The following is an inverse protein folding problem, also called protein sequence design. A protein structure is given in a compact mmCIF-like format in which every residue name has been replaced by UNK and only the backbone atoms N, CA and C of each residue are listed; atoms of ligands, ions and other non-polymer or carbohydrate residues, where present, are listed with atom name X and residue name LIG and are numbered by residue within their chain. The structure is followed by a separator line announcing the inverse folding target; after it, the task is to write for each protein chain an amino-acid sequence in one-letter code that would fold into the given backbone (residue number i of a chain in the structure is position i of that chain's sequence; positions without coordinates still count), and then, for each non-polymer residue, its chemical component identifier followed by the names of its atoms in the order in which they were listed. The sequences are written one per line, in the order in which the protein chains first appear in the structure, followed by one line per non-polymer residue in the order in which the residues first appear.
data_IF_371614615253
#
_entry.id   IF_371614615253
#
_cell.length_a   1.000
_cell.length_b   1.000
_cell.length_c   1.000
_cell.angle_alpha   90.00
_cell.angle_beta   90.00
_cell.angle_gamma   90.00
#
_symmetry.space_group_name_H-M   'P 1'
#
loop_
_entity.id
_entity.type
_entity.pdbx_description
1 polymer ?
#
# COMPACT_ATOMS: atom_id res chain seq x y z
N UNK A 1 61.96 -2.75 -19.64
CA UNK A 1 61.25 -3.73 -21.16
C UNK A 1 60.01 -3.81 -20.91
N UNK A 2 58.96 -2.90 -21.34
CA UNK A 2 57.71 -3.07 -21.80
C UNK A 2 57.31 -4.00 -22.84
N UNK A 3 56.36 -4.59 -23.08
CA UNK A 3 55.72 -5.06 -24.20
C UNK A 3 54.30 -4.91 -24.33
N UNK A 4 54.31 -3.58 -25.20
CA UNK A 4 53.13 -2.92 -25.85
C UNK A 4 52.36 -4.64 -26.58
N UNK A 5 51.02 -4.93 -26.31
CA UNK A 5 50.55 -5.42 -27.96
C UNK A 5 48.78 -4.78 -27.66
N UNK A 6 48.65 -4.02 -28.74
CA UNK A 6 47.40 -3.12 -29.06
C UNK A 6 47.07 -3.88 -30.23
N UNK A 7 45.40 -3.97 -30.74
CA UNK A 7 44.84 -4.20 -31.35
C UNK A 7 45.36 -4.84 -32.82
N UNK A 8 44.13 -6.04 -32.88
CA UNK A 8 43.19 -6.01 -34.14
C UNK A 8 42.15 -5.62 -34.25
N UNK A 9 40.99 -4.62 -34.79
CA UNK A 9 39.88 -4.26 -34.77
C UNK A 9 39.55 -4.68 -36.40
N UNK A 10 38.33 -5.51 -36.30
CA UNK A 10 37.54 -5.87 -37.63
C UNK A 10 36.10 -5.58 -37.29
N UNK A 11 35.69 -4.66 -38.03
CA UNK A 11 34.01 -4.47 -38.20
C UNK A 11 33.40 -5.18 -39.27
N UNK A 12 32.36 -6.07 -38.87
CA UNK A 12 30.91 -6.19 -39.65
C UNK A 12 30.51 -7.25 -39.09
N UNK A 13 29.08 -7.40 -39.08
CA UNK A 13 27.88 -6.37 -39.11
C UNK A 13 26.63 -6.83 -38.23
N UNK A 14 25.47 -6.33 -38.17
CA UNK A 14 24.19 -6.50 -37.86
C UNK A 14 23.52 -7.73 -38.00
N UNK A 15 23.09 -8.37 -36.79
CA UNK A 15 22.29 -9.23 -37.02
C UNK A 15 21.36 -9.37 -35.17
N UNK A 16 20.07 -8.90 -35.22
CA UNK A 16 19.78 -9.31 -34.19
C UNK A 16 18.86 -10.50 -33.96
N UNK A 17 19.33 -11.41 -33.19
CA UNK A 17 18.75 -12.04 -32.10
C UNK A 17 18.85 -12.14 -30.97
N UNK A 18 17.61 -12.16 -30.09
CA UNK A 18 17.44 -11.83 -28.38
C UNK A 18 17.78 -13.71 -27.60
N UNK A 19 18.73 -13.90 -26.72
CA UNK A 19 18.41 -15.27 -26.09
C UNK A 19 17.90 -15.25 -25.10
N UNK A 20 17.07 -16.16 -24.49
CA UNK A 20 15.78 -16.47 -24.15
C UNK A 20 16.40 -16.39 -22.22
N UNK A 21 15.70 -16.04 -21.42
CA UNK A 21 14.71 -16.33 -19.87
C UNK A 21 16.29 -16.95 -19.54
N UNK A 22 17.11 -16.43 -18.97
CA UNK A 22 17.95 -16.87 -18.04
C UNK A 22 17.76 -17.45 -16.26
N UNK A 23 17.67 -18.86 -16.60
CA UNK A 23 17.84 -19.66 -15.34
C UNK A 23 18.76 -19.48 -14.15
N UNK A 24 18.40 -18.81 -12.97
CA UNK A 24 19.48 -18.76 -11.69
C UNK A 24 19.70 -19.92 -11.30
N UNK A 25 21.24 -20.59 -11.56
CA UNK A 25 21.82 -21.42 -11.09
C UNK A 25 22.58 -20.73 -10.06
N UNK A 26 22.38 -21.57 -8.93
CA UNK A 26 23.33 -21.62 -7.59
C UNK A 26 24.19 -22.25 -7.85
N UNK A 27 25.42 -21.61 -7.49
CA UNK A 27 26.64 -21.88 -6.83
C UNK A 27 26.95 -21.99 -5.60
N UNK A 28 27.39 -23.22 -5.25
CA UNK A 28 27.19 -23.51 -3.94
C UNK A 28 29.17 -23.32 -3.97
N UNK A 29 29.60 -22.13 -3.19
CA UNK A 29 31.17 -21.79 -2.85
C UNK A 29 30.79 -21.93 -0.86
N UNK A 30 31.77 -23.32 -1.21
CA UNK A 30 32.20 -23.36 0.46
C UNK A 30 33.15 -22.66 0.97
N UNK A 31 32.88 -21.42 1.85
CA UNK A 31 33.64 -21.24 3.17
C UNK A 31 33.15 -21.09 4.50
N UNK A 32 33.58 -21.85 5.40
CA UNK A 32 33.14 -21.89 6.65
C UNK A 32 33.29 -20.32 7.77
N UNK A 33 32.64 -19.69 7.15
CA UNK A 33 32.23 -18.53 8.88
C UNK A 33 31.21 -18.99 9.60
N UNK A 34 32.44 -19.27 11.10
CA UNK A 34 31.58 -20.03 12.43
C UNK A 34 31.01 -18.79 12.80
N UNK A 35 29.80 -18.40 12.34
CA UNK A 35 29.19 -17.59 12.79
C UNK A 35 28.10 -18.23 13.77
N UNK A 36 28.06 -17.99 15.22
CA UNK A 36 27.10 -18.41 16.37
C UNK A 36 25.93 -18.32 16.05
N UNK A 37 24.70 -19.11 15.79
CA UNK A 37 23.03 -19.27 16.25
C UNK A 37 23.11 -18.07 17.16
N UNK A 38 22.27 -16.97 16.61
CA UNK A 38 21.44 -16.27 17.85
C UNK A 38 20.49 -17.29 18.48
N UNK A 39 20.53 -17.18 19.68
CA UNK A 39 19.70 -18.47 20.16
C UNK A 39 18.73 -18.25 19.56
N UNK A 40 17.44 -19.38 19.62
CA UNK A 40 16.30 -18.95 19.68
C UNK A 40 15.47 -18.50 20.52
N UNK A 41 14.98 -17.69 20.95
CA UNK A 41 13.87 -17.02 21.72
C UNK A 41 12.65 -17.64 20.75
N UNK A 42 11.82 -18.67 21.27
CA UNK A 42 11.01 -18.48 21.18
C UNK A 42 10.48 -17.83 22.00
N UNK A 43 9.90 -16.68 21.55
CA UNK A 43 9.13 -15.76 22.25
C UNK A 43 7.78 -16.31 22.00
N UNK A 44 7.11 -17.20 22.81
CA UNK A 44 5.69 -17.24 23.51
C UNK A 44 4.90 -16.36 24.16
N UNK A 45 5.16 -15.13 23.23
CA UNK A 45 4.44 -13.97 23.55
C UNK A 45 3.19 -13.72 23.76
N UNK A 46 2.65 -13.96 25.08
CA UNK A 46 1.48 -13.54 25.55
C UNK A 46 1.10 -12.13 25.09
N UNK A 47 0.69 -11.86 24.11
CA UNK A 47 -0.06 -10.23 23.82
C UNK A 47 -1.24 -10.30 24.12
N UNK A 48 -1.09 -9.02 25.15
CA UNK A 48 -2.87 -8.47 25.67
C UNK A 48 -3.61 -8.90 24.85
N UNK A 49 -4.08 -9.11 24.10
CA UNK A 49 -5.09 -8.99 23.34
C UNK A 49 -5.65 -10.42 22.77
N UNK A 50 -7.17 -10.78 22.45
CA UNK A 50 -7.45 -12.02 21.94
C UNK A 50 -7.94 -11.17 20.75
N UNK A 51 -7.55 -12.29 19.80
CA UNK A 51 -8.10 -12.09 18.23
C UNK A 51 -9.75 -11.99 18.19
N UNK A 52 -10.50 -12.14 19.08
CA UNK A 52 -11.83 -12.54 19.53
C UNK A 52 -12.56 -10.60 19.68
N UNK A 53 -11.20 -9.74 20.34
CA UNK A 53 -11.39 -8.03 20.53
C UNK A 53 -11.63 -7.62 18.81
N UNK A 54 -11.18 -8.38 18.40
CA UNK A 54 -11.26 -7.58 16.84
C UNK A 54 -12.50 -7.17 16.26
N UNK A 55 -13.49 -6.34 15.84
CA UNK A 55 -14.41 -6.19 15.23
C UNK A 55 -14.58 -5.57 14.20
N UNK A 56 -13.35 -5.31 13.22
CA UNK A 56 -13.22 -5.47 11.96
C UNK A 56 -13.33 -6.39 11.25
N UNK A 57 -14.44 -6.27 10.26
CA UNK A 57 -14.72 -7.97 9.73
C UNK A 57 -14.58 -7.90 7.79
N UNK A 58 -13.30 -8.13 7.11
CA UNK A 58 -13.40 -8.11 6.13
C UNK A 58 -14.21 -9.30 5.29
N UNK A 59 -15.10 -9.35 4.43
CA UNK A 59 -16.18 -10.78 4.02
C UNK A 59 -15.52 -10.42 2.58
N UNK A 60 -15.26 -9.28 2.03
CA UNK A 60 -15.00 -9.56 0.46
C UNK A 60 -13.82 -8.37 -0.23
N UNK A 61 -12.83 -8.88 -0.33
CA UNK A 61 -11.35 -8.59 -0.97
C UNK A 61 -11.43 -8.59 -2.47
N UNK A 62 -11.52 -7.12 -2.92
CA UNK A 62 -11.32 -7.08 -4.44
C UNK A 62 -9.66 -6.72 -5.07
N UNK A 63 -9.14 -7.54 -5.49
CA UNK A 63 -7.96 -7.48 -6.40
C UNK A 63 -7.98 -6.42 -7.64
N UNK A 64 -7.81 -5.79 -7.94
CA UNK A 64 -7.36 -5.26 -9.44
C UNK A 64 -6.12 -5.57 -9.79
N UNK A 65 -5.87 -6.43 -11.09
CA UNK A 65 -4.40 -6.63 -11.52
C UNK A 65 -4.17 -6.52 -12.79
N UNK A 66 -3.18 -5.82 -13.33
CA UNK A 66 -2.65 -5.62 -14.42
C UNK A 66 -1.57 -6.57 -14.82
N UNK A 67 -1.27 -7.27 -13.66
CA UNK A 67 -0.10 -8.68 -13.97
C UNK A 67 0.94 -8.08 -13.78
N UNK A 68 1.61 -6.86 -13.39
CA UNK A 68 2.85 -6.62 -12.87
C UNK A 68 3.35 -6.72 -11.92
N UNK A 69 4.89 -6.45 -11.43
CA UNK A 69 5.41 -7.43 -10.38
C UNK A 69 4.82 -6.16 -9.39
N UNK A 70 4.41 -5.29 -9.16
CA UNK A 70 3.89 -4.37 -8.07
C UNK A 70 2.37 -4.72 -7.81
N UNK A 71 1.75 -5.49 -9.29
CA UNK A 71 0.64 -5.74 -8.61
C UNK A 71 0.63 -7.56 -7.86
N UNK A 72 1.60 -8.13 -8.69
CA UNK A 72 1.60 -8.98 -8.37
C UNK A 72 2.05 -9.25 -6.23
N UNK A 73 3.40 -8.39 -5.86
CA UNK A 73 3.40 -8.09 -4.98
C UNK A 73 1.92 -7.83 -3.75
N UNK A 74 1.19 -6.80 -4.18
CA UNK A 74 -0.64 -6.55 -3.88
C UNK A 74 -1.10 -7.75 -3.62
N UNK A 75 -0.88 -8.94 -4.24
CA UNK A 75 -1.83 -10.29 -4.47
C UNK A 75 -1.27 -10.91 -3.17
N UNK A 76 -0.28 -11.04 -2.79
CA UNK A 76 0.32 -11.36 -1.61
C UNK A 76 -0.30 -10.91 -0.31
N UNK A 77 -0.20 -9.56 -0.63
CA UNK A 77 -1.29 -8.87 0.54
C UNK A 77 -2.82 -9.15 0.95
N UNK A 78 -3.33 -8.90 -0.47
CA UNK A 78 -4.67 -9.43 -0.75
C UNK A 78 -5.10 -10.89 -0.37
N UNK A 79 -4.17 -11.77 -0.54
CA UNK A 79 -4.33 -13.37 0.28
C UNK A 79 -3.96 -13.13 1.29
N UNK A 80 -3.19 -12.83 2.01
CA UNK A 80 -3.08 -12.66 3.45
C UNK A 80 -4.27 -11.97 4.13
N UNK A 81 -4.79 -10.67 4.17
CA UNK A 81 -5.99 -10.39 4.49
C UNK A 81 -7.20 -11.05 3.89
N UNK A 82 -7.20 -11.55 3.07
CA UNK A 82 -8.27 -12.70 2.59
C UNK A 82 -8.51 -13.86 4.25
N UNK A 83 -6.88 -14.60 4.17
CA UNK A 83 -7.16 -15.79 4.58
C UNK A 83 -7.03 -15.16 6.23
N UNK A 84 -6.52 -14.41 6.93
CA UNK A 84 -6.83 -13.81 8.04
C UNK A 84 -8.48 -13.49 8.33
N UNK A 85 -9.15 -12.86 7.46
CA UNK A 85 -10.54 -13.24 7.59
C UNK A 85 -11.88 -13.61 7.50
N UNK A 86 -11.06 -14.99 6.48
CA UNK A 86 -11.75 -15.76 5.81
C UNK A 86 -12.80 -15.17 4.95
N UNK A 87 -12.25 -14.00 3.92
CA UNK A 87 -12.66 -13.55 3.52
C UNK A 87 -12.87 -13.95 1.67
N UNK A 88 -13.96 -13.85 0.64
CA UNK A 88 -13.63 -13.95 -0.73
C UNK A 88 -12.59 -13.09 -1.53
N UNK A 89 -12.16 -13.78 -1.93
CA UNK A 89 -11.23 -12.68 -2.76
C UNK A 89 -11.33 -12.62 -4.12
N UNK A 90 -12.18 -11.39 -4.36
CA UNK A 90 -12.52 -11.03 -6.34
C UNK A 90 -10.96 -10.64 -7.16
N UNK A 91 -10.54 -11.11 -8.02
CA UNK A 91 -9.06 -11.39 -8.81
C UNK A 91 -9.97 -10.40 -10.26
N UNK A 92 -10.17 -9.34 -10.06
CA UNK A 92 -10.70 -8.46 -11.06
C UNK A 92 -9.58 -7.81 -12.29
N UNK A 93 -9.49 -8.13 -13.42
CA UNK A 93 -8.91 -7.64 -14.89
C UNK A 93 -9.62 -6.83 -15.73
N UNK A 94 -9.76 -5.57 -15.67
CA UNK A 94 -10.21 -4.63 -16.79
C UNK A 94 -9.48 -4.59 -18.07
N UNK A 95 -10.08 -5.12 -19.06
CA UNK A 95 -9.89 -4.67 -20.55
C UNK A 95 -10.13 -3.88 -20.80
N UNK A 96 -9.33 -2.86 -21.24
CA UNK A 96 -9.24 -1.72 -22.37
C UNK A 96 -9.51 -2.08 -23.89
N UNK A 97 -10.40 -1.68 -24.59
CA UNK A 97 -10.04 -1.67 -26.03
C UNK A 97 -9.31 -1.17 -26.70
N UNK A 98 -8.54 -1.38 -27.41
CA UNK A 98 -6.91 -0.55 -28.59
C UNK A 98 -8.61 -0.29 -30.09
N UNK A 99 -8.61 0.60 -30.23
CA UNK A 99 -8.97 0.80 -31.51
C UNK A 99 -8.22 0.71 -32.23
N UNK A 100 -7.86 0.16 -33.01
CA UNK A 100 -6.97 0.21 -34.39
C UNK A 100 -6.88 0.92 -35.23
N UNK A 101 -6.85 2.67 -34.84
CA UNK A 101 -7.48 3.76 -36.27
C UNK A 101 -6.30 3.50 -37.42
N UNK A 102 -5.42 2.40 -37.64
CA UNK A 102 -4.89 1.83 -38.76
C UNK A 102 -5.42 1.38 -39.71
N UNK A 103 -6.51 0.73 -39.49
CA UNK A 103 -7.49 -0.37 -40.35
C UNK A 103 -9.00 -0.26 -39.80
N UNK A 104 -9.74 0.55 -40.82
CA UNK A 104 -10.93 1.23 -41.05
C UNK A 104 -11.87 -0.14 -41.01
N UNK A 105 -11.04 -1.23 -41.55
CA UNK A 105 -12.19 -2.52 -42.13
C UNK A 105 -12.09 -3.34 -40.42
N UNK A 106 -11.51 -3.26 -39.60
CA UNK A 106 -11.38 -4.13 -38.43
C UNK A 106 -12.37 -4.30 -37.72
N UNK A 107 -13.08 -5.43 -37.90
CA UNK A 107 -14.45 -5.48 -37.03
C UNK A 107 -14.69 -4.97 -35.71
N UNK A 108 -15.96 -4.15 -35.64
CA UNK A 108 -16.42 -3.68 -34.70
C UNK A 108 -15.95 -4.44 -33.44
N UNK A 109 -15.40 -4.13 -32.21
CA UNK A 109 -14.67 -4.28 -30.99
C UNK A 109 -15.59 -5.70 -30.32
N UNK A 110 -15.42 -6.82 -30.30
CA UNK A 110 -15.84 -8.12 -30.33
C UNK A 110 -16.09 -8.91 -31.39
N UNK A 111 -15.23 -10.24 -31.19
CA UNK A 111 -16.00 -12.00 -30.66
C UNK A 111 -14.67 -12.30 -30.78
N UNK A 112 -13.85 -12.32 -31.87
CA UNK A 112 -12.80 -13.12 -31.94
C UNK A 112 -11.07 -12.80 -31.07
N UNK A 113 -10.52 -11.38 -31.60
CA UNK A 113 -9.50 -11.17 -30.88
C UNK A 113 -10.01 -11.08 -29.06
N UNK A 114 -11.02 -11.03 -28.87
CA UNK A 114 -10.98 -10.67 -27.33
C UNK A 114 -11.20 -12.21 -26.62
N UNK A 115 -11.63 -13.47 -27.39
CA UNK A 115 -12.04 -14.75 -26.69
C UNK A 115 -10.18 -15.19 -26.71
N UNK A 116 -9.54 -14.96 -27.44
CA UNK A 116 -7.96 -15.07 -27.09
C UNK A 116 -7.65 -14.32 -26.06
N UNK A 117 -7.53 -13.19 -26.35
CA UNK A 117 -6.98 -12.48 -25.11
C UNK A 117 -7.33 -13.11 -23.67
N UNK A 118 -8.54 -13.40 -23.61
CA UNK A 118 -9.62 -13.46 -22.73
C UNK A 118 -8.78 -15.25 -21.95
N UNK A 119 -8.26 -15.90 -22.70
CA UNK A 119 -7.51 -17.33 -22.65
C UNK A 119 -6.63 -16.98 -21.87
N UNK A 120 -5.62 -16.14 -22.43
CA UNK A 120 -4.30 -15.66 -21.72
C UNK A 120 -4.55 -14.76 -20.67
N UNK A 121 -5.50 -13.87 -20.38
CA UNK A 121 -5.73 -13.31 -18.94
C UNK A 121 -6.03 -14.21 -18.30
N UNK A 122 -7.08 -15.41 -17.91
CA UNK A 122 -7.14 -16.79 -17.64
C UNK A 122 -5.93 -17.38 -16.87
N UNK A 123 -5.37 -18.11 -18.32
CA UNK A 123 -4.44 -18.16 -17.36
C UNK A 123 -3.33 -17.62 -16.72
N UNK A 124 -3.20 -16.12 -16.72
CA UNK A 124 -2.10 -15.36 -15.91
C UNK A 124 -2.56 -15.23 -14.75
N UNK A 125 -4.30 -15.31 -15.02
CA UNK A 125 -4.93 -15.20 -13.24
C UNK A 125 -4.59 -16.29 -12.47
N UNK A 126 -4.86 -17.47 -13.30
CA UNK A 126 -4.61 -19.02 -12.62
C UNK A 126 -2.84 -19.23 -12.11
N UNK A 127 -2.35 -18.17 -12.79
CA UNK A 127 -0.67 -18.42 -12.29
C UNK A 127 -0.37 -17.95 -11.48
N UNK A 128 -0.98 -16.97 -11.43
CA UNK A 128 -0.81 -16.08 -10.30
C UNK A 128 -1.51 -16.56 -8.33
N UNK A 129 -2.38 -17.03 -8.73
CA UNK A 129 -3.53 -17.41 -7.67
C UNK A 129 -2.88 -19.21 -7.75
N UNK A 130 -2.24 -19.75 -8.60
CA UNK A 130 -1.67 -21.10 -7.80
C UNK A 130 -0.23 -20.86 -7.41
N UNK A 131 0.38 -19.51 -7.74
CA UNK A 131 1.88 -19.37 -7.09
C UNK A 131 1.95 -18.85 -5.16
N UNK A 132 0.89 -18.26 -4.91
CA UNK A 132 0.34 -17.92 -4.03
C UNK A 132 -0.16 -19.22 -2.83
N UNK A 133 -0.37 -20.25 -3.28
CA UNK A 133 -1.25 -21.10 -2.52
C UNK A 133 -2.45 -20.68 -1.59
N UNK A 134 -3.13 -19.80 -2.35
CA UNK A 134 -4.40 -19.65 -2.34
C UNK A 134 -5.52 -20.53 -2.62
N UNK A 135 -5.49 -21.71 -2.50
CA UNK A 135 -6.48 -23.22 -2.94
C UNK A 135 -7.58 -22.83 -1.53
N UNK A 136 -6.94 -22.40 -0.36
CA UNK A 136 -8.09 -22.60 0.59
C UNK A 136 -8.98 -21.21 0.56
N UNK A 137 -8.85 -20.68 -0.27
CA UNK A 137 -10.08 -19.25 -0.18
C UNK A 137 -10.75 -19.04 -0.87
N UNK A 138 -12.38 -18.95 -1.12
CA UNK A 138 -13.17 -18.42 -1.98
C UNK A 138 -12.46 -17.17 -2.94
N UNK A 139 -11.93 -17.65 -4.39
CA UNK A 139 -11.76 -16.97 -5.11
C UNK A 139 -12.51 -16.93 -6.32
N UNK A 140 -12.78 -15.65 -6.96
CA UNK A 140 -13.63 -14.86 -8.27
C UNK A 140 -12.82 -14.87 -9.00
N UNK A 141 -12.86 -15.13 -10.20
CA UNK A 141 -11.92 -14.30 -11.43
C UNK A 141 -13.14 -13.34 -12.10
N UNK A 142 -12.75 -12.41 -12.47
CA UNK A 142 -13.47 -11.35 -13.17
C UNK A 142 -12.73 -11.00 -14.44
N UNK A 143 -12.99 -10.76 -15.59
CA UNK A 143 -12.50 -9.98 -16.52
C UNK A 143 -13.56 -8.96 -17.10
N UNK A 144 -13.39 -7.79 -17.20
CA UNK A 144 -14.43 -6.77 -17.21
C UNK A 144 -13.82 -5.55 -18.79
N UNK A 145 -14.55 -5.35 -19.68
CA UNK A 145 -14.10 -4.99 -20.50
C UNK A 145 -14.97 -3.09 -20.66
N UNK A 146 -13.98 -1.86 -20.29
CA UNK A 146 -14.48 -1.22 -20.84
C UNK A 146 -13.25 -0.05 -20.93
N UNK A 147 -13.70 0.95 -21.36
CA UNK A 147 -13.03 2.46 -21.82
C UNK A 147 -11.96 3.21 -20.48
N UNK A 148 -12.30 2.56 -19.08
CA UNK A 148 -11.37 3.38 -18.06
C UNK A 148 -11.43 2.04 -17.38
N UNK A 149 -10.07 2.07 -16.63
CA UNK A 149 -9.93 0.75 -15.33
C UNK A 149 -10.72 1.55 -14.27
N UNK A 150 -10.06 2.65 -13.94
CA UNK A 150 -10.35 3.24 -12.28
C UNK A 150 -11.76 3.32 -12.22
N UNK A 151 -12.52 3.82 -13.28
CA UNK A 151 -13.69 3.69 -13.17
C UNK A 151 -14.20 2.31 -12.48
N UNK A 152 -14.19 1.58 -13.74
CA UNK A 152 -14.60 0.07 -13.50
C UNK A 152 -14.26 -0.80 -11.94
N UNK A 153 -13.05 -0.36 -11.73
CA UNK A 153 -12.56 -0.87 -10.41
C UNK A 153 -13.77 -0.26 -9.54
N UNK A 154 -14.01 1.08 -8.87
CA UNK A 154 -14.97 1.66 -8.34
C UNK A 154 -15.88 1.27 -8.31
N UNK A 155 -17.02 0.69 -9.52
CA UNK A 155 -18.37 0.76 -9.85
C UNK A 155 -18.20 -0.55 -9.33
N UNK A 156 -17.28 -1.23 -10.09
CA UNK A 156 -17.78 -3.01 -9.48
C UNK A 156 -17.34 -3.41 -7.88
N UNK A 157 -16.67 -2.54 -7.15
CA UNK A 157 -16.40 -2.30 -5.69
C UNK A 157 -17.82 -2.11 -5.17
N UNK A 158 -18.58 -0.67 -5.50
CA UNK A 158 -20.14 -0.24 -5.28
C UNK A 158 -20.50 -1.29 -5.56
N UNK A 159 -20.87 -1.92 -6.42
CA UNK A 159 -21.87 -2.74 -6.64
C UNK A 159 -22.07 -4.04 -6.47
N UNK A 160 -20.60 -4.92 -5.76
CA UNK A 160 -20.44 -5.73 -5.30
C UNK A 160 -20.47 -5.71 -4.21
N UNK A 161 -20.32 -4.74 -3.37
CA UNK A 161 -20.13 -4.50 -1.28
C UNK A 161 -18.99 -4.81 -1.59
N UNK A 162 -17.81 -4.58 -2.15
CA UNK A 162 -16.48 -4.96 -0.93
C UNK A 162 -16.17 -3.80 -0.58
N UNK A 163 -15.61 -4.78 0.83
CA UNK A 163 -15.65 -4.28 1.82
C UNK A 163 -13.55 -3.71 1.84
N UNK A 164 -12.92 -4.26 0.82
CA UNK A 164 -11.32 -3.55 0.82
C UNK A 164 -10.64 -4.31 -0.91
N UNK A 165 -10.63 -3.02 -0.85
CA UNK A 165 -9.68 -2.91 -2.11
C UNK A 165 -8.26 -3.09 -2.34
N UNK A 166 -7.50 -4.20 -2.41
CA UNK A 166 -6.12 -4.32 -2.67
C UNK A 166 -5.01 -4.06 -3.72
N UNK A 167 -4.36 -3.46 -3.88
CA UNK A 167 -4.00 -2.72 -4.92
C UNK A 167 -1.82 -2.55 -4.87
N UNK A 168 -1.64 -2.90 -6.11
CA UNK A 168 0.05 -2.00 -6.71
C UNK A 168 -0.08 -0.69 -6.75
N UNK A 169 0.56 -0.08 -6.61
CA UNK A 169 0.76 1.58 -6.78
C UNK A 169 0.63 1.75 -8.25
N UNK A 170 1.67 1.15 -8.62
CA UNK A 170 1.68 1.48 -9.80
C UNK A 170 1.81 0.16 -11.24
N UNK A 171 1.37 0.07 -12.22
CA UNK A 171 1.49 -0.77 -13.33
C UNK A 171 2.41 -0.90 -14.12
N UNK A 172 2.39 -1.39 -15.55
CA UNK A 172 3.01 -2.07 -16.62
C UNK A 172 3.67 -0.30 -17.13
N UNK A 173 2.68 0.54 -16.78
CA UNK A 173 3.27 1.62 -18.03
C UNK A 173 3.94 2.92 -17.09
N UNK A 174 4.42 2.48 -15.76
CA UNK A 174 4.75 3.30 -14.91
C UNK A 174 6.05 4.02 -15.24
N UNK A 175 6.13 5.61 -15.47
CA UNK A 175 7.75 6.24 -15.71
C UNK A 175 8.59 5.93 -14.03
N UNK A 176 8.84 4.83 -13.92
CA UNK A 176 10.01 4.70 -12.31
C UNK A 176 8.78 4.83 -11.67
N UNK A 177 9.69 4.63 -10.52
CA UNK A 177 9.27 4.29 -9.34
C UNK A 177 9.52 5.71 -8.30
N UNK A 178 8.93 6.31 -9.14
CA UNK A 178 8.39 8.32 -8.24
C UNK A 178 6.89 8.20 -8.72
N UNK A 179 6.02 7.73 -8.97
CA UNK A 179 4.77 8.87 -9.50
C UNK A 179 4.22 7.40 -9.04
N UNK A 180 2.45 7.96 -8.22
CA UNK A 180 1.66 7.14 -7.99
C UNK A 180 0.54 6.78 -9.70
N UNK A 181 0.71 5.71 -10.30
CA UNK A 181 0.17 5.71 -11.69
C UNK A 181 -1.72 5.70 -11.42
N UNK A 182 -1.77 6.69 -12.12
CA UNK A 182 -3.38 7.13 -13.05
C UNK A 182 -4.58 5.87 -11.85
N UNK A 183 -4.63 4.93 -11.83
CA UNK A 183 -5.50 4.27 -11.71
C UNK A 183 -5.66 3.99 -10.25
N UNK A 184 -4.48 3.81 -9.94
CA UNK A 184 -4.11 3.79 -8.27
C UNK A 184 -4.41 5.25 -7.46
N UNK A 185 -3.82 5.95 -8.10
CA UNK A 185 -4.22 7.31 -7.70
C UNK A 185 -6.36 7.94 -7.51
N UNK A 186 -7.14 7.30 -8.82
CA UNK A 186 -8.31 7.33 -9.27
C UNK A 186 -9.17 6.60 -8.21
N UNK A 187 -8.36 5.13 -8.18
CA UNK A 187 -9.44 4.28 -7.08
C UNK A 187 -9.17 4.65 -5.38
N UNK A 188 -8.10 5.15 -5.18
CA UNK A 188 -7.68 5.59 -3.95
C UNK A 188 -8.55 7.08 -3.59
N UNK A 189 -8.64 7.60 -4.25
CA UNK A 189 -9.34 9.35 -4.26
C UNK A 189 -11.37 8.76 -4.31
N UNK A 190 -11.48 7.90 -5.53
CA UNK A 190 -13.24 7.88 -5.49
C UNK A 190 -14.06 6.40 -5.26
N UNK A 191 -13.15 5.15 -4.68
CA UNK A 191 -13.69 3.95 -3.87
C UNK A 191 -14.16 4.83 -2.59
N UNK A 192 -15.26 3.74 -2.61
CA UNK A 192 -16.41 3.96 -1.13
C UNK A 192 -15.94 3.21 -0.21
N UNK A 193 -14.73 2.48 -0.74
CA UNK A 193 -14.09 1.22 0.35
C UNK A 193 -13.16 1.75 0.63
N UNK A 194 -12.27 1.24 1.77
CA UNK A 194 -10.86 1.53 2.02
C UNK A 194 -9.75 1.05 0.89
N UNK A 195 -8.52 1.53 0.73
CA UNK A 195 -8.27 0.92 0.08
C UNK A 195 -6.36 0.54 0.40
N UNK A 196 -5.80 -0.11 0.58
CA UNK A 196 -4.41 -1.23 0.69
C UNK A 196 -3.97 -0.96 -0.30
N UNK A 197 -3.09 -0.08 -0.19
CA UNK A 197 -1.92 0.25 -1.72
C UNK A 197 -0.47 -0.34 -1.49
N UNK A 198 -0.21 -1.06 -2.12
CA UNK A 198 1.92 -1.77 -1.70
C UNK A 198 2.31 -1.36 -3.26
N UNK A 199 3.63 -0.95 -2.57
CA UNK A 199 4.29 0.00 -3.53
C UNK A 199 5.62 -1.62 -4.03
N UNK A 200 5.78 -1.82 -4.51
CA UNK A 200 6.91 -2.27 -5.54
C UNK A 200 8.46 -2.45 -4.68
N UNK A 201 9.07 -3.14 -4.01
CA UNK A 201 10.21 -2.89 -3.41
C UNK A 201 10.82 -4.30 -4.00
N UNK A 202 12.14 -4.31 -3.67
CA UNK A 202 13.47 -5.07 -4.06
C UNK A 202 13.09 -6.40 -3.49
N UNK A 203 13.24 -6.14 -2.09
CA UNK A 203 13.24 -6.96 -0.93
C UNK A 203 11.71 -7.04 0.32
N UNK A 204 10.57 -7.45 -0.56
CA UNK A 204 9.78 -7.27 0.34
C UNK A 204 9.56 -7.98 1.96
N UNK A 205 9.31 -7.17 2.74
CA UNK A 205 9.46 -7.69 4.09
C UNK A 205 8.33 -9.02 3.84
N UNK A 206 8.20 -10.00 4.88
CA UNK A 206 6.94 -11.02 4.85
C UNK A 206 5.55 -10.41 5.30
N UNK A 207 4.62 -10.58 4.31
CA UNK A 207 3.66 -9.96 4.69
C UNK A 207 2.55 -10.34 6.41
N UNK A 208 3.06 -11.42 7.05
CA UNK A 208 2.26 -12.00 7.87
C UNK A 208 3.59 -11.05 9.64
N UNK A 209 4.82 -10.57 9.12
CA UNK A 209 4.95 -9.97 10.24
C UNK A 209 5.16 -8.34 10.42
N UNK A 210 3.67 -7.69 10.49
CA UNK A 210 3.70 -6.33 11.13
C UNK A 210 3.46 -6.41 12.89
N UNK A 211 4.15 -5.11 12.79
CA UNK A 211 4.74 -5.43 14.37
C UNK A 211 4.66 -3.91 14.54
N UNK A 212 4.92 -2.49 13.71
CA UNK A 212 4.58 -1.11 13.86
C UNK A 212 3.56 -0.53 13.07
N UNK A 213 2.69 -0.83 13.47
CA UNK A 213 1.47 0.61 12.78
C UNK A 213 1.75 2.30 12.72
N UNK A 214 2.19 3.21 11.90
CA UNK A 214 1.79 4.46 11.35
C UNK A 214 0.64 4.81 11.87
N UNK A 215 0.06 5.88 12.41
CA UNK A 215 -1.09 6.46 12.22
C UNK A 215 -0.25 8.07 12.47
N UNK A 216 -0.69 8.63 11.29
CA UNK A 216 -0.41 10.30 10.58
C UNK A 216 -1.54 11.02 11.37
N UNK A 217 -1.41 11.75 12.25
CA UNK A 217 -2.40 12.41 13.06
C UNK A 217 -2.52 13.95 12.64
N UNK A 218 -3.78 14.40 12.13
CA UNK A 218 -4.48 16.02 12.03
C UNK A 218 -4.62 16.31 12.92
N UNK A 219 -5.34 15.92 14.01
CA UNK A 219 -6.62 16.78 14.88
C UNK A 219 -8.27 16.25 14.43
N UNK A 220 -8.08 15.95 13.10
CA UNK A 220 -9.48 15.95 12.40
C UNK A 220 -10.04 14.62 12.60
N UNK A 221 -11.62 14.56 12.55
CA UNK A 221 -12.46 13.85 12.75
C UNK A 221 -12.11 12.22 11.68
N UNK A 222 -11.21 12.64 10.61
CA UNK A 222 -10.81 11.27 10.01
C UNK A 222 -9.93 10.91 10.51
N UNK A 223 -8.70 11.70 10.77
CA UNK A 223 -7.78 10.85 11.70
C UNK A 223 -8.65 10.26 13.19
N UNK A 224 -9.29 10.55 13.97
CA UNK A 224 -9.89 9.36 14.98
C UNK A 224 -10.59 8.43 14.13
N UNK A 225 -11.17 7.97 13.15
CA UNK A 225 -11.45 7.17 12.42
C UNK A 225 -10.25 6.34 12.00
N UNK A 226 -8.97 6.79 11.84
CA UNK A 226 -7.91 6.09 10.78
C UNK A 226 -7.06 5.22 12.08
N UNK A 227 -7.17 6.16 13.55
CA UNK A 227 -7.12 5.25 14.57
C UNK A 227 -7.84 3.92 14.87
N UNK A 228 -9.13 4.36 15.02
CA UNK A 228 -9.78 3.05 15.57
C UNK A 228 -9.28 2.02 14.20
N UNK A 229 -9.21 2.21 13.10
CA UNK A 229 -8.78 1.16 12.34
C UNK A 229 -7.43 0.83 12.45
N UNK A 230 -6.53 1.27 12.95
CA UNK A 230 -4.94 1.07 13.22
C UNK A 230 -5.06 0.10 14.24
N UNK A 231 -6.09 0.31 15.73
CA UNK A 231 -6.49 -0.47 16.82
C UNK A 231 -6.54 -1.67 16.26
N UNK A 232 -7.87 -2.04 15.57
CA UNK A 232 -8.17 -2.73 14.83
C UNK A 232 -7.14 -4.21 14.03
N UNK A 233 -6.81 -3.62 13.68
CA UNK A 233 -5.43 -4.04 12.38
C UNK A 233 -4.40 -4.09 13.20
N UNK A 234 -3.87 -3.63 14.36
CA UNK A 234 -2.91 -3.63 15.61
C UNK A 234 -3.50 -5.20 16.42
N UNK A 235 -4.89 -5.56 16.79
CA UNK A 235 -4.87 -6.37 17.65
C UNK A 235 -5.07 -7.70 16.38
N UNK A 236 -5.64 -7.70 15.39
CA UNK A 236 -5.30 -9.06 13.98
C UNK A 236 -3.70 -8.92 13.86
N UNK A 237 -2.82 -8.14 13.79
CA UNK A 237 -1.43 -8.64 13.47
C UNK A 237 -0.26 -8.89 14.64
N UNK A 238 -1.19 -8.38 16.13
CA UNK A 238 -0.71 -8.48 17.06
C UNK A 238 0.80 -7.27 17.20
N UNK A 239 0.71 -6.41 17.14
CA UNK A 239 0.97 -4.68 16.68
C UNK A 239 1.18 -3.44 17.68
N UNK A 240 1.65 -2.43 17.74
CA UNK A 240 1.48 -1.24 18.34
C UNK A 240 1.68 -0.78 17.17
N UNK A 241 0.76 0.60 17.84
CA UNK A 241 0.60 2.22 17.23
C UNK A 241 1.75 2.81 17.20
N UNK A 242 2.08 3.92 16.52
CA UNK A 242 3.13 4.97 16.13
C UNK A 242 2.02 5.98 15.63
N UNK A 243 1.68 7.03 16.68
CA UNK A 243 1.10 8.40 16.76
C UNK A 243 1.74 9.05 16.31
N UNK A 244 1.78 9.41 15.56
CA UNK A 244 2.54 10.92 14.26
C UNK A 244 1.91 12.13 14.08
N UNK A 245 1.98 12.90 14.88
CA UNK A 245 1.66 14.27 14.27
C UNK A 245 2.88 15.21 14.05
N UNK A 246 2.86 15.81 13.05
CA UNK A 246 3.26 16.89 12.67
C UNK A 246 3.07 18.03 12.42
N UNK A 247 3.92 19.14 12.94
CA UNK A 247 3.82 20.53 13.24
C UNK A 247 4.51 21.10 12.12
N UNK A 248 3.78 21.94 11.12
CA UNK A 248 3.99 22.54 10.02
C UNK A 248 4.96 23.51 10.04
N UNK A 249 6.13 23.25 9.77
CA UNK A 249 6.68 24.90 9.54
C UNK A 249 6.09 25.94 8.40
N UNK A 250 4.86 26.78 9.13
CA UNK A 250 4.59 27.66 8.83
C UNK A 250 5.97 28.93 8.56
N UNK A 251 6.73 29.02 7.32
CA UNK A 251 7.80 29.76 6.51
C UNK A 251 7.77 31.04 7.48
N UNK A 252 7.96 31.35 8.19
CA UNK A 252 8.25 32.15 9.54
C UNK A 252 9.26 33.39 8.98
N UNK A 253 8.41 34.64 8.34
CA UNK A 253 9.77 35.46 7.60
C UNK A 253 10.93 35.72 8.72
N UNK A 254 12.20 35.42 7.92
CA UNK A 254 13.38 35.57 8.89
C UNK A 254 13.65 36.52 10.22
N UNK A 255 13.24 37.67 9.93
CA UNK A 255 12.83 38.70 10.93
C UNK A 255 12.46 38.19 12.19
N UNK A 256 11.57 37.28 12.25
CA UNK A 256 11.15 36.48 13.62
C UNK A 256 12.11 35.36 13.92
N UNK A 257 12.97 35.11 13.35
CA UNK A 257 13.82 34.18 13.43
C UNK A 257 15.04 35.26 14.36
N UNK A 258 14.76 35.57 15.42
CA UNK A 258 16.26 35.88 16.70
C UNK A 258 16.52 34.93 17.28
N UNK A 259 17.43 34.51 16.74
CA UNK A 259 18.23 32.82 16.92
C UNK A 259 17.27 31.54 17.49
N UNK A 260 16.16 31.68 17.27
CA UNK A 260 15.70 30.55 17.48
C UNK A 260 14.87 29.71 16.43
N UNK A 261 15.71 28.75 16.21
CA UNK A 261 14.85 27.71 15.01
C UNK A 261 14.20 26.74 15.57
N UNK A 262 13.51 26.36 16.17
CA UNK A 262 11.89 25.58 16.23
C UNK A 262 11.25 26.29 17.02
N UNK A 263 10.10 25.76 16.91
CA UNK A 263 8.41 26.12 17.01
C UNK A 263 8.06 25.88 18.18
N UNK A 264 9.13 24.63 18.69
CA UNK A 264 9.15 24.34 20.06
C UNK A 264 9.84 25.34 21.37
N UNK A 265 10.28 25.96 20.75
CA UNK A 265 11.18 27.04 21.31
C UNK A 265 10.88 28.20 21.20
N UNK A 266 9.56 28.69 20.59
CA UNK A 266 8.65 29.50 20.04
C UNK A 266 7.18 29.54 21.41
N UNK A 267 7.02 28.28 21.81
CA UNK A 267 5.52 27.94 22.29
C UNK A 267 5.81 26.52 22.50
N UNK A 268 6.49 26.32 24.14
CA UNK A 268 7.15 24.79 24.32
C UNK A 268 5.59 24.07 24.51
N UNK A 269 4.44 24.80 24.96
CA UNK A 269 3.49 23.88 25.73
C UNK A 269 2.88 23.29 24.25
N UNK A 270 3.17 23.76 23.07
CA UNK A 270 2.38 22.79 22.22
C UNK A 270 2.54 21.51 21.65
N UNK A 271 4.06 21.31 22.08
CA UNK A 271 3.93 19.64 22.06
C UNK A 271 3.52 19.01 22.84
N UNK A 272 3.16 19.62 24.35
CA UNK A 272 2.22 18.69 25.36
C UNK A 272 1.10 18.60 24.99
N UNK A 273 0.66 19.64 24.32
CA UNK A 273 -0.81 20.03 24.00
C UNK A 273 -1.30 19.16 22.74
N UNK A 274 -0.13 19.47 22.07
CA UNK A 274 -0.59 17.73 20.55
C UNK A 274 -0.46 16.29 21.43
N UNK A 275 0.49 16.26 22.37
CA UNK A 275 0.45 14.65 22.89
C UNK A 275 -1.00 14.26 23.72
N UNK A 276 -1.35 15.83 24.23
CA UNK A 276 -2.94 15.15 25.20
C UNK A 276 -4.18 15.70 24.14
N UNK A 277 -3.81 16.06 23.27
CA UNK A 277 -4.80 15.82 21.77
C UNK A 277 -5.17 14.62 21.40
N UNK A 278 -3.63 14.08 21.06
CA UNK A 278 -3.79 12.67 21.07
C UNK A 278 -4.39 11.60 21.45
N UNK A 279 -3.57 11.95 22.84
CA UNK A 279 -4.25 10.49 23.86
C UNK A 279 -6.06 10.89 24.15
N UNK A 280 -6.38 12.25 23.58
CA UNK A 280 -7.84 12.23 23.82
C UNK A 280 -8.43 11.82 22.51
N UNK A 281 -7.94 12.25 20.87
CA UNK A 281 -8.18 11.01 19.97
C UNK A 281 -8.45 9.14 20.00
N UNK A 282 -6.97 9.08 20.95
CA UNK A 282 -6.93 7.72 21.21
C UNK A 282 -8.28 6.80 22.30
N UNK A 283 -8.36 7.50 23.09
CA UNK A 283 -9.39 7.28 23.79
C UNK A 283 -10.81 7.53 23.34
N UNK A 284 -11.32 8.35 22.65
CA UNK A 284 -12.84 8.90 22.16
C UNK A 284 -12.10 7.72 20.56
N UNK A 285 -11.60 7.34 20.25
CA UNK A 285 -11.44 6.53 18.66
C UNK A 285 -12.10 5.11 19.25
N UNK A 286 -12.54 4.48 18.57
CA UNK A 286 -13.26 2.90 18.61
C UNK A 286 -12.39 2.11 18.36
N UNK A 287 -12.43 0.58 18.78
CA UNK A 287 -11.94 -0.47 18.54
C UNK A 287 -11.15 -0.65 20.42
N UNK A 288 -10.22 -1.81 20.16
CA UNK A 288 -9.86 -2.09 21.38
C UNK A 288 -8.43 -1.17 21.47
N UNK A 289 -8.17 -1.19 22.95
CA UNK A 289 -7.14 -0.99 23.52
C UNK A 289 -5.84 -1.39 23.04
N UNK A 290 -5.22 -0.41 22.53
CA UNK A 290 -3.82 -1.67 22.45
C UNK A 290 -1.99 -1.08 22.62
N UNK A 291 -1.32 -1.60 23.03
CA UNK A 291 -0.25 -0.50 22.92
C UNK A 291 0.49 0.64 21.79
N UNK A 292 0.41 1.56 22.32
CA UNK A 292 0.84 2.95 21.25
C UNK A 292 1.91 3.57 21.89
N UNK A 293 2.59 4.63 21.03
CA UNK A 293 3.35 5.36 21.38
C UNK A 293 2.82 6.86 20.16
N UNK A 294 3.28 7.77 21.09
CA UNK A 294 2.86 9.24 20.78
C UNK A 294 4.04 10.08 20.33
N UNK A 295 4.29 10.67 19.06
CA UNK A 295 5.38 11.52 18.36
C UNK A 295 5.15 12.45 17.95
N UNK A 296 5.31 13.51 18.41
CA UNK A 296 4.89 14.78 18.02
C UNK A 296 6.54 15.51 17.18
N UNK A 297 6.70 15.95 16.25
CA UNK A 297 8.19 16.56 15.34
C UNK A 297 7.46 17.76 14.56
N UNK A 298 8.50 18.51 14.50
CA UNK A 298 8.11 19.76 13.46
C UNK A 298 8.82 19.85 11.94
N UNK A 299 8.22 19.97 11.00
CA UNK A 299 8.43 19.87 9.38
C UNK A 299 7.70 19.82 8.13
N UNK A 300 7.45 19.20 7.09
CA UNK A 300 6.49 18.81 6.36
C UNK A 300 5.95 17.63 6.32
N UNK A 301 4.46 17.79 6.87
CA UNK A 301 4.00 16.31 6.67
C UNK A 301 4.08 15.23 5.84
N UNK A 302 3.71 15.46 4.87
CA UNK A 302 3.93 14.16 3.83
C UNK A 302 5.26 13.28 3.44
N UNK A 303 6.67 14.30 3.18
CA UNK A 303 7.97 13.70 3.76
C UNK A 303 8.51 13.44 5.19
N UNK A 304 7.89 14.27 5.84
CA UNK A 304 8.57 13.22 7.12
C UNK A 304 7.53 12.20 8.26
N UNK A 305 6.15 12.33 7.61
CA UNK A 305 5.68 10.88 7.71
C UNK A 305 6.07 9.59 6.97
N UNK A 306 6.64 9.67 6.16
CA UNK A 306 7.22 8.91 4.65
C UNK A 306 8.87 8.12 5.79
N UNK A 307 9.83 9.85 5.84
CA UNK A 307 10.88 9.05 6.39
C UNK A 307 10.65 8.79 8.11
N UNK A 308 9.85 9.03 9.29
CA UNK A 308 9.07 8.46 10.20
C UNK A 308 9.13 6.94 10.08
N UNK A 309 8.02 6.93 9.15
CA UNK A 309 7.99 5.17 8.61
C UNK A 309 9.30 4.10 8.57
N UNK A 310 9.99 4.81 7.75
CA UNK A 310 11.29 4.03 7.58
C UNK A 310 12.65 4.25 8.45
N UNK A 311 12.50 5.30 9.60
CA UNK A 311 13.42 5.46 10.32
C UNK A 311 13.40 4.58 11.80
N UNK A 312 11.99 4.46 12.00
CA UNK A 312 11.10 3.73 13.33
C UNK A 312 10.64 2.38 12.66
N UNK A 313 10.93 1.30 11.88
CA UNK A 313 10.75 0.27 11.33
C UNK A 313 9.28 0.84 11.48
N UNK A 314 8.19 1.14 11.26
CA UNK A 314 6.52 0.66 10.79
C UNK A 314 7.23 -0.15 9.94
N UNK A 315 5.41 -0.93 9.75
CA UNK A 315 5.20 -1.76 8.94
C UNK A 315 4.50 -1.83 7.95
N UNK A 316 3.33 -0.75 8.49
CA UNK A 316 1.88 -0.57 7.54
C UNK A 316 2.00 0.88 8.02
N UNK A 317 1.28 1.62 7.30
CA UNK A 317 0.90 3.09 7.69
C UNK A 317 -0.92 3.27 7.76
N UNK A 318 -1.47 3.70 8.56
CA UNK A 318 -3.09 3.92 8.26
C UNK A 318 -3.11 5.25 8.27
N UNK A 319 -3.79 6.11 7.36
CA UNK A 319 -4.34 7.23 6.96
C UNK A 319 -5.23 7.44 6.53
N UNK A 320 -6.21 8.41 6.93
CA UNK A 320 -7.53 8.90 6.31
C UNK A 320 -7.01 9.32 4.75
N UNK A 321 -8.36 9.32 3.68
CA UNK A 321 -7.89 10.15 2.83
C UNK A 321 -8.10 11.63 2.51
N UNK A 322 -8.98 12.33 3.75
CA UNK A 322 -8.99 13.54 3.86
C UNK A 322 -8.38 13.98 5.19
N UNK A 323 -8.20 15.35 5.71
CA UNK A 323 -7.93 15.60 6.67
C UNK A 323 -8.60 17.13 7.15
N UNK A 324 -7.99 17.87 7.60
CA UNK A 324 -8.15 19.62 8.19
C UNK A 324 -9.24 19.99 7.11
N UNK A 325 -8.51 19.93 6.04
CA UNK A 325 -8.87 21.09 4.94
C UNK A 325 -10.15 20.44 3.86
N UNK A 326 -10.24 19.16 4.16
CA UNK A 326 -11.40 18.42 3.58
C UNK A 326 -12.48 19.08 2.58
N UNK A 327 -12.44 19.30 1.18
CA UNK A 327 -13.49 19.69 1.09
C UNK A 327 -14.79 18.19 0.77
N UNK A 328 -15.92 18.25 0.85
CA UNK A 328 -16.38 16.84 0.77
C UNK A 328 -16.95 16.21 -0.64
N UNK A 329 -16.18 15.34 -1.05
CA UNK A 329 -16.30 14.41 -1.78
C UNK A 329 -15.73 14.07 -2.86
N UNK A 330 -14.63 15.29 -3.36
CA UNK A 330 -14.11 14.96 -4.36
C UNK A 330 -12.49 15.39 -4.59
N UNK A 331 -11.72 15.21 -3.27
CA UNK A 331 -9.99 15.61 -3.23
C UNK A 331 -9.57 14.65 -2.57
N UNK A 332 -9.10 13.78 -2.73
CA UNK A 332 -7.56 12.95 -2.32
C UNK A 332 -6.28 14.36 -1.82
N UNK A 333 -6.26 14.00 -0.20
CA UNK A 333 -5.63 14.64 0.56
C UNK A 333 -4.36 14.90 -0.17
N UNK A 334 -3.62 16.13 -0.10
CA UNK A 334 -1.98 16.31 -0.43
C UNK A 334 -1.31 15.67 0.42
N UNK A 335 -1.42 15.48 1.78
CA UNK A 335 -0.59 14.59 2.40
C UNK A 335 -0.89 13.14 2.21
N UNK A 336 -2.02 12.30 2.61
CA UNK A 336 -2.38 11.60 1.84
C UNK A 336 -2.03 10.82 0.25
N UNK A 337 -1.84 11.88 -0.85
CA UNK A 337 -1.54 11.26 -2.11
C UNK A 337 0.08 11.21 -2.13
N UNK A 338 0.94 12.11 -1.46
CA UNK A 338 2.17 11.63 -1.21
C UNK A 338 2.59 10.45 -0.41
N UNK A 339 1.97 10.27 0.53
CA UNK A 339 2.53 9.11 1.59
C UNK A 339 2.06 7.78 0.92
N UNK A 340 0.51 8.01 0.28
CA UNK A 340 0.96 6.30 -0.85
C UNK A 340 1.56 6.51 -2.06
N UNK A 341 2.18 7.54 -2.52
CA UNK A 341 3.41 7.88 -3.74
C UNK A 341 4.43 7.27 -3.21
N UNK A 342 4.47 7.81 -1.92
CA UNK A 342 5.91 7.31 -1.75
C UNK A 342 6.99 6.66 -0.64
N UNK A 343 5.37 6.22 0.38
CA UNK A 343 6.29 5.38 0.96
C UNK A 343 6.30 3.74 1.03
N UNK A 344 7.54 3.24 1.04
CA UNK A 344 7.93 1.95 1.40
C UNK A 344 7.14 0.79 1.83
N UNK A 345 6.56 0.93 3.12
CA UNK A 345 5.22 0.12 3.46
C UNK A 345 4.23 0.24 3.05
N UNK A 346 3.36 -0.51 3.08
CA UNK A 346 1.88 -0.43 2.78
C UNK A 346 1.23 0.74 3.20
N UNK A 347 0.54 1.05 2.40
CA UNK A 347 -0.48 2.16 2.74
C UNK A 347 -1.86 1.55 3.00
N UNK A 348 -2.48 1.28 4.28
CA UNK A 348 -4.28 1.52 4.20
C UNK A 348 -4.82 2.74 4.56
N UNK A 349 -5.84 3.04 3.15
CA UNK A 349 -6.15 4.62 2.84
C UNK A 349 -7.57 4.33 3.48
N UNK A 350 -8.59 4.62 4.95
CA UNK A 350 -9.73 4.81 5.38
C UNK A 350 -10.20 5.70 4.82
N UNK A 351 -11.35 5.44 4.44
CA UNK A 351 -12.81 6.39 3.66
C UNK A 351 -13.26 7.30 4.90
N UNK A 352 -13.67 8.04 4.63
CA UNK A 352 -14.22 9.33 5.43
C UNK A 352 -15.60 9.15 5.48
N UNK A 353 -16.14 8.53 4.18
CA UNK A 353 -17.55 8.52 3.45
C UNK A 353 -17.47 6.98 2.75
N UNK A 354 -19.23 6.62 3.07
CA UNK A 354 -18.84 5.26 2.32
C UNK A 354 -19.27 4.04 3.46
N UNK A 355 -18.20 2.80 3.71
CA UNK A 355 -18.56 1.54 4.14
C UNK A 355 -17.21 1.44 5.15
N UNK A 356 -17.79 1.31 6.55
CA UNK A 356 -16.89 1.63 7.38
C UNK A 356 -16.85 -0.17 7.80
N UNK A 357 -15.65 -0.69 8.36
CA UNK A 357 -15.21 -1.67 8.52
C UNK A 357 -15.39 -1.89 9.81
N UNK A 358 -14.89 -0.94 10.80
CA UNK A 358 -15.02 -1.04 11.95
C UNK A 358 -16.42 -0.39 12.85
N UNK A 359 -16.86 -1.44 13.50
CA UNK A 359 -18.43 -1.03 13.81
C UNK A 359 -18.27 -0.07 15.23
N UNK A 360 -18.88 0.92 15.02
CA UNK A 360 -18.55 1.88 15.89
C UNK A 360 -19.54 1.38 17.36
N UNK A 361 -19.12 1.06 18.31
CA UNK A 361 -19.64 0.41 19.78
C UNK A 361 -20.14 2.29 20.62
N UNK A 362 -20.93 2.58 19.81
CA UNK A 362 -21.44 4.14 20.49
C UNK A 362 -23.18 3.71 20.48
N UNK A 363 -23.53 3.44 21.55
CA UNK A 363 -24.52 3.41 22.11
C UNK A 363 -25.71 4.67 22.43
#
# INVERSE_FOLDING_TARGET
MQSIRLLHCTRRSLSRVFPPVSSCSFIIGSRLCRHREPAKRCFSQDLPFSKEECMMRIRSILFPTDFSCCANQAFAEAVHMAKLHGAELCVLHAVVPQEDLSNPLSSPPGTLEFKSHRTIITDEMKAIVESQGAHALVIREEILQDIAVGPVITEYAKDHDIDLIVMGTHGRRGLGHLFLGSVAEEVVRFSLCPVLTIREVQYPKPVASVRNILVPVDFSKHAEQSIGYAKELAVLYGAQLQLLHIIEDQLRPAFYAKGRSSIFEFVPEIEKRSVREIERLLDESGGPDVPSEIHVKEGRAARDIVRFADAHNSDLIVIATHGLAGIEHLLLGSVTEKVVRFAAVPVFTVKVFGKSLVVNTTS
#
